data_IF_201888977966
#
_entry.id   IF_201888977966
#
_cell.length_a   1.000
_cell.length_b   1.000
_cell.length_c   1.000
_cell.angle_alpha   90.00
_cell.angle_beta   90.00
_cell.angle_gamma   90.00
#
_symmetry.space_group_name_H-M   'P 1'
#
loop_
_entity.id
_entity.type
_entity.pdbx_description
1 polymer ?
#
# COMPACT_ATOMS: atom_id res chain seq x y z
N UNK A 1 -21.93 12.81 4.92
CA UNK A 1 -20.50 13.53 5.25
C UNK A 1 -19.77 12.89 6.16
N UNK A 2 -19.64 11.76 6.29
CA UNK A 2 -18.79 10.98 7.52
C UNK A 2 -18.32 9.65 7.11
N UNK A 3 -17.87 9.90 6.09
CA UNK A 3 -17.11 8.50 5.48
C UNK A 3 -15.82 8.38 4.47
N UNK A 4 -15.42 10.09 4.88
CA UNK A 4 -14.17 9.74 4.15
C UNK A 4 -12.70 9.72 5.31
N UNK A 5 -12.82 9.27 6.17
CA UNK A 5 -11.77 9.46 7.05
C UNK A 5 -11.73 8.01 8.08
N UNK A 6 -12.32 7.15 7.91
CA UNK A 6 -11.87 5.44 7.92
C UNK A 6 -11.55 4.68 7.12
N UNK A 7 -10.45 5.39 5.88
CA UNK A 7 -9.79 4.69 5.02
C UNK A 7 -8.65 4.52 6.12
N UNK A 8 -8.45 2.85 6.19
CA UNK A 8 -7.09 2.82 6.57
C UNK A 8 -6.22 3.35 6.45
N UNK A 9 -5.08 4.13 7.28
CA UNK A 9 -4.74 5.38 6.91
C UNK A 9 -3.07 4.43 6.36
N UNK A 10 -2.78 3.72 5.48
CA UNK A 10 -2.05 3.14 5.11
C UNK A 10 -1.13 3.90 4.30
N UNK A 11 -0.40 4.50 5.20
CA UNK A 11 0.64 5.91 4.90
C UNK A 11 1.57 4.99 4.08
N UNK A 12 2.22 5.19 2.69
CA UNK A 12 2.78 4.73 2.10
C UNK A 12 4.06 5.95 1.47
N UNK A 13 5.45 5.59 2.03
CA UNK A 13 6.39 6.61 1.89
C UNK A 13 7.39 5.62 1.45
N UNK A 14 8.49 6.33 0.54
CA UNK A 14 9.47 6.23 -0.28
C UNK A 14 10.85 6.47 0.71
N UNK A 15 11.75 5.81 0.54
CA UNK A 15 13.06 5.58 1.44
C UNK A 15 14.22 5.75 0.31
N UNK A 16 15.49 6.40 0.10
CA UNK A 16 16.22 6.36 -0.85
C UNK A 16 17.76 5.89 -0.60
N UNK A 17 17.62 4.52 -1.08
CA UNK A 17 18.88 3.92 -0.62
C UNK A 17 20.15 4.05 -0.74
N UNK A 18 21.63 3.62 -0.03
CA UNK A 18 22.60 4.07 -0.49
C UNK A 18 22.86 3.76 -2.08
N UNK A 19 22.85 2.53 -2.30
CA UNK A 19 22.57 2.41 -3.85
C UNK A 19 22.34 3.03 -4.93
N UNK A 20 21.51 3.83 -4.66
CA UNK A 20 20.60 4.88 -5.26
C UNK A 20 19.03 3.99 -6.19
N UNK A 21 19.02 3.21 -5.17
CA UNK A 21 17.58 2.85 -5.33
C UNK A 21 16.61 3.39 -4.66
N UNK A 22 15.01 3.01 -4.53
CA UNK A 22 14.31 3.65 -3.99
C UNK A 22 13.60 2.69 -3.52
N UNK A 23 13.07 2.79 -2.14
CA UNK A 23 12.19 1.63 -1.79
C UNK A 23 10.94 2.16 -1.11
N UNK A 24 9.68 1.79 -1.62
CA UNK A 24 8.56 2.01 -1.44
C UNK A 24 7.77 1.29 0.00
N UNK A 25 7.53 1.83 0.84
CA UNK A 25 7.11 1.26 2.02
C UNK A 25 5.38 1.50 2.76
N UNK A 26 5.28 0.87 3.14
CA UNK A 26 3.22 1.40 4.06
C UNK A 26 3.80 0.89 5.50
N UNK A 27 3.58 2.20 6.17
CA UNK A 27 3.45 1.32 7.51
C UNK A 27 2.35 0.56 8.06
N UNK A 28 1.39 -0.23 7.18
CA UNK A 28 0.76 -1.20 7.12
C UNK A 28 2.02 -2.67 6.90
N UNK A 29 3.00 -2.91 6.64
CA UNK A 29 3.85 -3.55 6.36
C UNK A 29 3.98 -4.38 5.19
N UNK A 30 3.55 -3.28 4.17
CA UNK A 30 4.08 -3.71 2.88
C UNK A 30 4.77 -2.80 2.23
N UNK A 31 6.05 -3.86 1.73
CA UNK A 31 7.14 -3.08 1.49
C UNK A 31 7.96 -3.37 -0.23
N UNK A 32 8.52 -2.51 -1.33
CA UNK A 32 8.83 -2.80 -2.43
C UNK A 32 10.09 -1.97 -2.72
N UNK A 33 11.06 -2.75 -3.00
CA UNK A 33 12.43 -2.17 -3.17
C UNK A 33 13.16 -2.44 -4.66
N UNK A 34 13.67 -1.74 -5.04
CA UNK A 34 14.29 -1.82 -6.04
C UNK A 34 13.74 -0.55 -7.46
N UNK A 35 13.13 0.31 -6.68
CA UNK A 35 12.14 1.04 -7.73
C UNK A 35 13.45 2.24 -8.42
N UNK A 36 12.47 2.99 -9.04
CA UNK A 36 13.23 4.58 -9.08
C UNK A 36 12.43 5.39 -8.44
N UNK A 37 12.84 6.68 -8.12
CA UNK A 37 12.06 7.49 -7.13
C UNK A 37 10.48 7.77 -7.65
N UNK A 38 10.70 8.16 -9.28
CA UNK A 38 8.98 8.01 -9.74
C UNK A 38 8.50 6.77 -9.85
N UNK A 39 8.88 5.71 -9.26
CA UNK A 39 8.21 4.42 -9.33
C UNK A 39 7.67 3.83 -8.33
N UNK A 40 8.65 4.54 -7.05
CA UNK A 40 8.25 4.31 -5.44
C UNK A 40 6.87 5.24 -5.37
N UNK A 41 7.28 6.20 -6.16
CA UNK A 41 6.33 7.51 -5.32
C UNK A 41 4.66 7.00 -6.06
N UNK A 42 5.09 6.62 -7.49
CA UNK A 42 3.60 5.92 -8.11
C UNK A 42 3.17 4.67 -7.04
N UNK A 43 4.01 3.79 -7.01
CA UNK A 43 3.29 2.53 -5.68
C UNK A 43 2.78 3.11 -4.79
N UNK A 44 3.44 3.50 -3.77
CA UNK A 44 3.34 4.31 -2.33
C UNK A 44 1.66 4.79 -2.37
N UNK A 45 1.73 5.81 -4.20
CA UNK A 45 0.25 6.39 -4.33
C UNK A 45 -0.80 5.15 -4.36
N UNK A 46 -0.42 4.46 -5.30
CA UNK A 46 -1.31 3.44 -5.71
C UNK A 46 -1.72 2.52 -4.90
N UNK A 47 -0.40 2.09 -3.65
CA UNK A 47 -1.08 1.45 -2.67
C UNK A 47 -1.94 1.97 -1.36
N UNK A 48 -1.59 3.80 -0.92
CA UNK A 48 -2.48 4.43 -0.03
C UNK A 48 -3.71 4.59 -0.51
N UNK A 49 -4.38 5.01 -2.20
CA UNK A 49 -5.65 5.18 -2.41
C UNK A 49 -5.95 3.77 -3.04
N UNK A 50 -5.49 2.55 -3.07
CA UNK A 50 -6.20 1.40 -3.21
C UNK A 50 -7.61 1.46 -2.22
N UNK A 51 -8.58 1.12 -2.82
CA UNK A 51 -9.42 1.06 -1.78
C UNK A 51 -9.14 -0.53 -1.18
N UNK A 52 -9.45 -0.43 0.25
CA UNK A 52 -8.91 -1.33 1.02
C UNK A 52 -10.09 -2.08 1.08
N UNK A 53 -9.79 -3.34 -0.42
CA UNK A 53 -11.13 -4.44 -0.49
C UNK A 53 -10.37 -5.30 0.40
N UNK A 54 -10.58 -4.66 2.00
CA UNK A 54 -10.44 -6.05 3.28
C UNK A 54 -12.38 -6.01 3.23
N UNK A 55 -12.75 -6.67 2.16
CA UNK A 55 -14.38 -6.83 2.55
C UNK A 55 -13.78 -8.44 1.38
N UNK A 56 -12.43 -9.04 1.96
CA UNK A 56 -12.51 -10.16 1.56
C UNK A 56 -12.83 -11.23 3.23
N UNK A 57 -13.80 -10.94 4.04
CA UNK A 57 -14.35 -11.70 4.72
C UNK A 57 -15.94 -12.29 4.15
N UNK A 58 -15.45 -12.55 2.90
CA UNK A 58 -15.90 -13.69 1.83
C UNK A 58 -15.30 -15.02 2.36
N UNK A 59 -15.74 -15.69 3.42
CA UNK A 59 -15.45 -17.22 3.91
C UNK A 59 -14.71 -18.07 3.20
N UNK A 60 -13.70 -18.24 2.85
CA UNK A 60 -13.14 -19.16 2.18
C UNK A 60 -14.09 -20.06 2.54
N UNK A 61 -14.05 -21.28 1.25
CA UNK A 61 -14.72 -22.68 0.97
C UNK A 61 -16.71 -22.65 1.70
N UNK A 62 -17.16 -22.43 0.55
CA UNK A 62 -18.00 -23.90 0.05
C UNK A 62 -17.72 -24.60 -0.17
N UNK A 63 -17.77 -25.92 0.85
CA UNK A 63 -17.43 -26.87 0.27
C UNK A 63 -18.54 -28.01 1.37
N UNK A 64 -19.85 -28.64 0.52
CA UNK A 64 -20.57 -29.29 0.85
C UNK A 64 -21.27 -30.08 2.49
#
# INVERSE_FOLDING_TARGET
MSDEWESIMCYADTAIENDGTVTAYCYCGWVEYGHTQESADAAAYAHQNAPDDIDADAPATATA
#
